data_IF_528161011478
#
_entry.id   IF_528161011478
#
_cell.length_a   1.000
_cell.length_b   1.000
_cell.length_c   1.000
_cell.angle_alpha   90.00
_cell.angle_beta   90.00
_cell.angle_gamma   90.00
#
_symmetry.space_group_name_H-M   'P 1'
#
loop_
_entity.id
_entity.type
_entity.pdbx_description
1 polymer ?
#
# COMPACT_ATOMS: atom_id res chain seq x y z
N UNK A 1 27.28 27.10 2.80
CA UNK A 1 27.08 25.16 3.03
C UNK A 1 25.62 25.13 2.55
N UNK A 2 25.19 24.51 1.52
CA UNK A 2 23.12 24.86 1.17
C UNK A 2 23.38 23.20 1.74
N UNK A 3 22.54 22.84 2.47
CA UNK A 3 22.64 21.90 2.57
C UNK A 3 21.55 20.95 1.48
N UNK A 4 21.99 20.02 1.29
CA UNK A 4 21.48 19.02 0.48
C UNK A 4 20.21 18.27 0.83
N UNK A 5 18.88 18.63 0.71
CA UNK A 5 17.69 18.10 0.97
C UNK A 5 17.17 17.22 0.17
N UNK A 6 18.67 16.18 0.28
CA UNK A 6 18.01 14.88 -0.95
C UNK A 6 16.51 14.44 0.03
N UNK A 7 15.90 14.95 -0.17
CA UNK A 7 14.31 14.10 0.11
C UNK A 7 14.78 13.10 -0.99
N UNK A 8 14.95 11.73 -0.80
CA UNK A 8 15.02 10.56 -1.56
C UNK A 8 13.40 10.46 -2.37
N UNK A 9 12.97 11.05 -3.13
CA UNK A 9 11.93 10.25 -3.80
C UNK A 9 11.93 9.04 -4.12
N UNK A 10 10.96 8.02 -3.31
CA UNK A 10 11.09 6.65 -4.19
C UNK A 10 10.81 6.50 -5.42
N UNK A 11 11.61 6.46 -6.68
CA UNK A 11 11.61 6.57 -7.97
C UNK A 11 10.48 5.47 -8.36
N UNK A 12 9.22 5.61 -8.48
CA UNK A 12 7.48 5.17 -9.04
C UNK A 12 8.27 4.91 -10.46
N UNK A 13 8.59 3.76 -10.85
CA UNK A 13 8.25 3.34 -12.14
C UNK A 13 7.14 4.19 -12.97
N UNK A 14 7.68 4.55 -13.81
CA UNK A 14 6.34 5.53 -14.84
C UNK A 14 5.50 4.48 -14.89
N UNK A 15 5.76 3.17 -15.82
CA UNK A 15 5.11 2.02 -16.31
C UNK A 15 4.04 1.36 -15.43
N UNK A 16 4.65 1.26 -14.50
CA UNK A 16 3.61 0.94 -13.02
C UNK A 16 3.08 1.77 -12.36
N UNK A 17 3.00 3.15 -12.79
CA UNK A 17 1.67 3.98 -12.25
C UNK A 17 0.26 4.31 -12.67
N UNK A 18 -0.45 3.34 -14.05
CA UNK A 18 -1.68 3.12 -14.12
C UNK A 18 -1.97 1.78 -13.55
N UNK A 19 -1.26 0.94 -12.50
CA UNK A 19 -1.39 -0.21 -11.91
C UNK A 19 -1.21 0.44 -10.53
N UNK A 20 -0.80 1.25 -10.14
CA UNK A 20 -0.56 1.79 -8.59
C UNK A 20 -1.70 2.72 -8.69
N UNK A 21 -2.51 3.36 -9.80
CA UNK A 21 -3.86 4.41 -9.55
C UNK A 21 -5.20 2.99 -9.68
N UNK A 22 -4.91 1.93 -10.57
CA UNK A 22 -5.80 0.53 -9.94
C UNK A 22 -5.62 0.36 -8.85
N UNK A 23 -4.78 0.00 -8.37
CA UNK A 23 -4.62 -0.64 -6.73
C UNK A 23 -5.41 0.80 -5.53
N UNK A 24 -5.30 1.76 -5.83
CA UNK A 24 -5.66 2.94 -5.30
C UNK A 24 -7.07 3.15 -5.21
N UNK A 25 -7.79 2.97 -6.37
CA UNK A 25 -8.93 2.90 -6.99
C UNK A 25 -9.48 1.85 -6.36
N UNK A 26 -9.27 -0.02 -6.28
CA UNK A 26 -9.65 -0.71 -5.64
C UNK A 26 -9.38 -0.70 -4.28
N UNK A 27 -8.41 -0.02 -3.06
CA UNK A 27 -8.56 -0.05 -2.24
C UNK A 27 -9.21 1.49 -1.92
N UNK A 28 -10.02 2.03 -2.18
CA UNK A 28 -10.96 2.93 -2.34
C UNK A 28 -12.46 2.29 -2.52
N UNK A 29 -12.99 1.28 -3.40
CA UNK A 29 -14.12 0.30 -3.39
C UNK A 29 -14.28 0.16 -2.37
N UNK A 30 -13.47 -0.75 -1.95
CA UNK A 30 -13.35 -1.34 -0.27
C UNK A 30 -13.39 -0.78 0.49
N UNK A 31 -12.64 -0.03 1.05
CA UNK A 31 -12.81 1.17 2.37
C UNK A 31 -14.07 1.70 2.08
N UNK A 32 -14.81 2.09 0.91
CA UNK A 32 -16.42 2.63 1.29
C UNK A 32 -17.28 1.74 1.59
N UNK A 33 -17.29 0.39 1.44
CA UNK A 33 -17.83 -0.95 0.89
C UNK A 33 -17.30 -1.75 2.53
N UNK A 34 -16.97 -1.38 3.57
CA UNK A 34 -16.13 -1.72 4.75
C UNK A 34 -16.10 -1.26 5.77
N UNK A 35 -16.20 -1.92 6.96
CA UNK A 35 -16.51 -1.27 8.43
C UNK A 35 -14.96 -1.75 8.80
N UNK A 36 -14.28 -2.61 8.39
CA UNK A 36 -13.23 -3.43 9.17
C UNK A 36 -12.11 -2.34 9.66
N UNK A 37 -11.93 -1.21 8.96
CA UNK A 37 -10.97 -0.24 9.42
C UNK A 37 -11.51 0.54 10.88
N UNK A 38 -12.59 0.60 10.91
CA UNK A 38 -13.75 1.33 12.22
C UNK A 38 -13.34 -0.02 12.97
N UNK A 39 -13.31 -1.55 12.82
CA UNK A 39 -13.51 -2.43 14.18
C UNK A 39 -12.51 -3.05 14.01
N UNK A 40 -11.10 -2.81 13.57
CA UNK A 40 -9.68 -2.82 13.45
C UNK A 40 -9.25 -2.78 14.71
N UNK A 41 -7.71 -3.83 15.25
CA UNK A 41 -7.18 -3.59 16.31
C UNK A 41 -5.99 -2.56 15.98
N UNK A 42 -5.90 -1.64 16.94
CA UNK A 42 -5.13 -0.63 17.24
C UNK A 42 -3.93 -0.71 16.71
N UNK A 43 -3.53 -1.51 16.68
CA UNK A 43 -2.07 -2.49 16.26
C UNK A 43 -1.93 -2.40 14.55
N UNK A 44 -3.38 -2.73 13.79
CA UNK A 44 -3.43 -2.63 12.41
C UNK A 44 -3.54 -1.65 11.67
N UNK A 45 -4.42 -0.49 12.74
CA UNK A 45 -4.45 0.75 12.31
C UNK A 45 -3.03 1.62 12.34
N UNK A 46 -2.45 1.31 13.62
CA UNK A 46 -1.01 1.83 13.23
C UNK A 46 -0.12 1.54 12.26
N UNK A 47 -0.02 0.07 11.74
CA UNK A 47 0.85 -0.70 10.61
C UNK A 47 0.14 0.21 9.78
N UNK A 48 -1.28 0.08 9.51
CA UNK A 48 -1.75 0.91 8.22
C UNK A 48 -1.21 2.34 8.09
N UNK A 49 -0.99 3.06 9.13
CA UNK A 49 -0.33 4.55 8.60
C UNK A 49 1.02 4.60 8.53
N UNK A 50 1.81 3.57 8.54
CA UNK A 50 3.02 3.42 7.73
C UNK A 50 2.96 3.20 6.45
N UNK A 51 1.61 2.44 5.96
CA UNK A 51 1.12 2.74 4.72
C UNK A 51 1.09 3.76 4.34
N UNK A 52 0.23 4.66 4.83
CA UNK A 52 0.09 5.98 4.50
C UNK A 52 1.06 6.84 3.79
N UNK A 53 2.24 6.62 5.18
CA UNK A 53 3.53 7.89 4.78
C UNK A 53 4.07 7.08 3.74
N UNK A 54 4.05 5.86 3.14
CA UNK A 54 4.65 5.05 2.01
C UNK A 54 4.01 5.56 1.18
N UNK A 55 3.03 5.51 0.65
CA UNK A 55 2.08 5.74 -0.24
C UNK A 55 2.09 7.63 -0.63
N UNK A 56 2.29 8.59 0.14
CA UNK A 56 2.70 10.08 0.15
C UNK A 56 4.65 10.12 -0.22
N UNK A 57 5.52 9.05 -0.05
CA UNK A 57 6.30 9.32 -0.98
C UNK A 57 6.53 8.64 -2.38
N UNK A 58 5.41 7.98 -2.73
CA UNK A 58 4.91 7.71 -3.68
C UNK A 58 4.16 9.08 -4.57
N UNK A 59 3.71 10.27 -4.09
CA UNK A 59 3.03 10.91 -4.50
C UNK A 59 1.72 11.12 -4.46
N UNK A 60 0.95 9.64 -3.62
CA UNK A 60 0.28 9.47 -3.49
C UNK A 60 -1.03 9.49 -1.86
N UNK A 61 -1.65 10.82 -1.74
CA UNK A 61 -2.34 11.09 -0.57
C UNK A 61 -3.60 10.30 -0.47
N UNK A 62 -3.95 9.35 0.75
CA UNK A 62 -4.81 8.61 0.74
C UNK A 62 -5.46 8.95 2.08
N UNK A 63 -6.92 8.41 2.38
CA UNK A 63 -7.35 8.48 3.65
C UNK A 63 -6.69 7.47 4.69
N UNK A 64 -7.16 7.39 6.27
CA UNK A 64 -6.79 5.51 6.41
C UNK A 64 -6.99 4.62 6.18
N UNK A 65 -8.44 5.08 5.74
CA UNK A 65 -9.42 3.72 5.56
C UNK A 65 -9.16 2.86 4.45
N UNK A 66 -8.45 3.38 3.23
CA UNK A 66 -7.88 3.31 2.03
C UNK A 66 -6.62 2.96 2.18
N UNK A 67 -5.97 3.36 3.24
CA UNK A 67 -4.44 2.84 3.33
C UNK A 67 -4.68 1.73 4.17
N UNK A 68 -5.51 1.40 5.26
CA UNK A 68 -5.47 0.26 5.78
C UNK A 68 -6.20 -0.72 4.98
N UNK A 69 -6.78 -0.73 3.47
CA UNK A 69 -7.22 -1.61 2.86
C UNK A 69 -5.87 -2.25 1.63
N UNK A 70 -5.00 -1.32 1.53
CA UNK A 70 -3.76 -1.46 1.29
C UNK A 70 -2.87 -2.50 2.36
N UNK A 71 -2.95 -1.91 3.29
CA UNK A 71 -2.30 -2.28 4.05
C UNK A 71 -2.63 -4.10 4.32
N UNK A 72 -3.58 -4.53 4.49
CA UNK A 72 -4.30 -5.46 4.64
C UNK A 72 -3.68 -6.60 3.52
N UNK A 73 -4.12 -6.39 2.46
CA UNK A 73 -3.68 -6.71 1.08
C UNK A 73 -1.75 -7.21 1.28
N UNK A 74 -1.25 -5.87 1.85
CA UNK A 74 0.17 -6.37 1.89
C UNK A 74 0.43 -7.44 2.97
N UNK A 75 -0.06 -7.41 4.31
CA UNK A 75 -0.35 -8.06 5.09
C UNK A 75 -0.40 -10.02 4.95
N UNK A 76 -1.51 -9.63 4.09
CA UNK A 76 -2.04 -11.21 3.53
C UNK A 76 -1.08 -11.65 2.79
N UNK A 77 -0.11 -11.20 1.57
CA UNK A 77 0.56 -11.33 0.56
C UNK A 77 1.79 -11.38 1.50
N UNK A 78 2.32 -10.90 2.68
CA UNK A 78 3.46 -10.87 3.86
C UNK A 78 3.20 -12.23 3.70
N UNK A 79 2.24 -12.64 4.79
CA UNK A 79 1.71 -13.81 5.28
C UNK A 79 2.07 -15.09 4.41
N UNK A 80 1.69 -14.73 3.67
CA UNK A 80 1.48 -16.03 2.08
C UNK A 80 3.32 -16.21 1.47
N UNK A 81 4.71 -14.99 2.25
CA UNK A 81 5.65 -15.21 1.97
C UNK A 81 5.67 -14.92 -0.24
N UNK A 82 4.85 -13.72 -0.28
CA UNK A 82 5.55 -13.38 -1.43
C UNK A 82 5.94 -11.82 -1.07
N UNK A 83 5.40 -11.36 0.15
CA UNK A 83 6.09 -9.86 0.20
C UNK A 83 6.81 -10.11 1.47
N UNK A 84 7.76 -8.81 1.28
CA UNK A 84 8.16 -8.26 2.69
C UNK A 84 7.30 -7.41 3.35
N UNK A 85 6.91 -7.77 4.50
CA UNK A 85 5.82 -6.63 5.19
C UNK A 85 6.63 -5.51 5.38
N UNK A 86 6.06 -4.37 5.92
CA UNK A 86 6.64 -3.19 5.87
C UNK A 86 7.46 -2.42 7.53
N UNK A 87 8.59 -2.29 7.46
CA UNK A 87 8.51 -1.94 9.14
C UNK A 87 8.76 -0.39 9.19
N UNK A 88 8.21 0.54 8.04
CA UNK A 88 8.59 1.72 7.73
C UNK A 88 7.90 2.13 6.39
N UNK A 89 7.94 3.46 6.34
CA UNK A 89 7.49 4.24 4.95
C UNK A 89 8.18 3.91 4.03
N UNK A 90 9.40 4.08 3.91
CA UNK A 90 9.83 2.91 2.83
C UNK A 90 9.96 2.08 2.19
N UNK A 91 10.08 0.52 3.22
CA UNK A 91 9.44 -0.65 3.38
C UNK A 91 8.10 -1.02 2.75
N UNK A 92 7.00 0.13 3.18
CA UNK A 92 5.42 0.25 3.14
C UNK A 92 5.81 0.73 0.91
N UNK A 93 6.30 1.42 0.60
CA UNK A 93 6.27 2.17 -0.83
C UNK A 93 7.08 1.00 -1.54
N UNK A 94 8.60 0.27 -1.45
CA UNK A 94 8.55 -1.19 -1.79
C UNK A 94 8.07 -1.99 -1.90
N UNK A 95 6.75 -2.27 -0.64
CA UNK A 95 5.66 -3.03 -0.93
C UNK A 95 4.90 -2.71 -1.53
N UNK A 96 4.32 -1.95 -1.55
CA UNK A 96 3.61 -1.60 -2.83
C UNK A 96 4.11 -1.20 -4.17
N UNK A 97 5.22 -1.05 -4.32
CA UNK A 97 6.22 -1.43 -5.53
C UNK A 97 5.74 -3.11 -6.14
N UNK A 98 6.39 -3.84 -5.13
CA UNK A 98 6.32 -5.27 -5.46
C UNK A 98 4.96 -5.96 -5.43
N UNK A 99 3.83 -4.91 -5.24
CA UNK A 99 2.36 -5.05 -5.00
C UNK A 99 2.11 -5.01 -6.94
N UNK A 100 2.46 -3.54 -7.40
CA UNK A 100 1.99 -3.31 -8.10
C UNK A 100 2.73 -3.92 -9.43
N UNK A 101 3.83 -4.92 -9.15
CA UNK A 101 4.93 -5.64 -10.18
C UNK A 101 3.92 -6.94 -10.33
N UNK A 102 3.33 -7.73 -9.38
CA UNK A 102 2.74 -8.55 -9.05
C UNK A 102 1.58 -8.71 -10.18
N UNK A 103 1.11 -7.69 -9.98
CA UNK A 103 -0.87 -7.28 -10.57
C UNK A 103 -0.04 -7.26 -12.26
N UNK A 104 0.81 -6.35 -12.39
CA UNK A 104 0.94 -6.09 -13.76
C UNK A 104 1.71 -7.60 -14.30
N UNK A 105 1.83 -8.05 -14.06
CA UNK A 105 2.65 -8.80 -14.34
C UNK A 105 1.83 -10.40 -14.64
N UNK A 106 0.40 -10.19 -13.75
CA UNK A 106 -0.76 -11.39 -13.85
C UNK A 106 -0.04 -12.76 -12.88
N UNK A 107 1.11 -12.46 -12.06
CA UNK A 107 1.53 -13.88 -10.75
C UNK A 107 0.45 -13.38 -9.90
N UNK A 108 0.51 -14.81 -9.50
CA UNK A 108 -0.47 -14.95 -8.27
C UNK A 108 -0.16 -14.25 -6.84
N UNK A 109 -1.16 -13.49 -6.20
CA UNK A 109 -0.93 -12.60 -5.53
C UNK A 109 -2.85 -12.40 -4.63
N UNK A 110 -2.24 -12.34 -3.05
CA UNK A 110 -3.55 -12.60 -2.78
C UNK A 110 -4.54 -11.22 -3.09
N UNK A 111 -5.52 -11.19 -3.17
CA UNK A 111 -6.98 -10.29 -4.00
C UNK A 111 -7.31 -10.20 -3.06
N UNK A 112 -7.83 -8.64 -2.82
CA UNK A 112 -8.56 -7.75 -1.54
C UNK A 112 -9.77 -9.19 -1.56
N UNK A 113 -9.70 -9.22 -0.35
CA UNK A 113 -10.86 -10.35 0.04
C UNK A 113 -12.12 -9.72 -0.20
N UNK A 114 -12.96 -9.69 -1.59
CA UNK A 114 -13.85 -8.44 -1.59
C UNK A 114 -15.43 -9.32 -0.78
N UNK A 115 -15.75 -8.00 -0.18
CA UNK A 115 -16.85 -7.18 0.44
C UNK A 115 -17.74 -8.91 0.95
N UNK A 116 -17.15 -8.96 2.04
CA UNK A 116 -18.48 -9.59 2.84
C UNK A 116 -19.90 -9.39 2.79
#
# INVERSE_FOLDING_TARGET
>A
MTSDNDTTEVSFPASLRPTLQALVTRATENADGSDEYDFAAAVEVADAGVVTKGLALLGIEVSPKIAYQVWSLISENHQAGWLEGPRGAEDASRAVLGLCQYIADGTDYAGFSGKG
#
